data_IF_826444916514
#
_entry.id   IF_826444916514
#
_cell.length_a   1.000
_cell.length_b   1.000
_cell.length_c   1.000
_cell.angle_alpha   90.00
_cell.angle_beta   90.00
_cell.angle_gamma   90.00
#
_symmetry.space_group_name_H-M   'P 1'
#
loop_
_entity.id
_entity.type
_entity.pdbx_description
1 polymer ?
#
# COMPACT_ATOMS: atom_id res chain seq x y z
N UNK A 1 -53.01 2.09 13.02
CA UNK A 1 -53.87 0.97 13.27
C UNK A 1 -53.11 -0.11 14.11
N UNK A 2 -53.71 -0.33 15.34
CA UNK A 2 -52.87 -2.19 15.90
C UNK A 2 -51.42 -2.00 16.60
N UNK A 3 -51.12 -1.85 17.66
CA UNK A 3 -51.27 -2.23 18.94
C UNK A 3 -50.21 -3.65 19.03
N UNK A 4 -48.93 -3.89 19.51
CA UNK A 4 -49.15 -4.37 20.85
C UNK A 4 -49.40 -5.58 20.96
N UNK A 5 -49.04 -6.58 21.89
CA UNK A 5 -47.76 -6.46 22.89
C UNK A 5 -47.33 -7.91 23.35
N UNK A 6 -46.15 -8.31 24.11
CA UNK A 6 -46.23 -8.98 25.49
C UNK A 6 -45.27 -10.26 25.17
N UNK A 7 -44.09 -10.96 25.98
CA UNK A 7 -44.12 -11.11 27.42
C UNK A 7 -42.89 -10.45 28.27
N UNK A 8 -42.94 -10.48 29.06
CA UNK A 8 -42.35 -10.80 30.28
C UNK A 8 -42.21 -12.09 31.05
N UNK A 9 -41.00 -12.76 31.10
CA UNK A 9 -40.63 -13.53 32.26
C UNK A 9 -39.33 -13.10 32.42
N UNK A 10 -38.92 -12.88 34.06
CA UNK A 10 -39.38 -12.89 35.53
C UNK A 10 -39.07 -14.14 36.13
N UNK A 11 -38.28 -14.42 36.90
CA UNK A 11 -37.62 -15.59 37.47
C UNK A 11 -36.34 -16.21 38.03
N UNK A 12 -36.41 -15.00 39.39
CA UNK A 12 -35.88 -15.66 40.68
C UNK A 12 -34.17 -15.56 41.41
N UNK A 13 -34.38 -14.99 42.11
CA UNK A 13 -33.24 -15.09 43.12
C UNK A 13 -33.27 -16.73 43.78
N UNK A 14 -32.51 -17.49 44.25
CA UNK A 14 -32.06 -18.38 45.49
C UNK A 14 -31.26 -17.43 46.22
N UNK A 15 -31.52 -17.03 47.61
CA UNK A 15 -30.71 -16.91 48.36
C UNK A 15 -30.45 -18.02 49.11
N UNK A 16 -29.43 -18.86 49.61
CA UNK A 16 -29.37 -19.99 50.51
C UNK A 16 -28.20 -19.45 51.44
N UNK A 17 -28.20 -18.69 52.36
CA UNK A 17 -27.82 -19.13 54.40
C UNK A 17 -26.95 -20.28 54.27
N UNK A 18 -26.40 -19.62 54.95
CA UNK A 18 -25.39 -20.28 56.57
C UNK A 18 -26.73 -21.21 57.49
N UNK A 19 -25.92 -22.30 58.14
CA UNK A 19 -25.57 -21.68 59.01
C UNK A 19 -24.50 -22.58 60.11
N UNK A 20 -24.31 -22.08 61.33
CA UNK A 20 -23.79 -21.90 62.27
C UNK A 20 -23.44 -23.18 63.60
N UNK A 21 -22.72 -24.00 63.80
CA UNK A 21 -22.41 -24.53 64.51
C UNK A 21 -21.91 -24.45 65.51
N UNK A 22 -21.41 -23.99 66.70
CA UNK A 22 -21.20 -24.08 67.51
C UNK A 22 -20.47 -25.46 68.76
N UNK A 23 -19.26 -25.18 69.13
CA UNK A 23 -19.09 -25.78 70.44
C UNK A 23 -18.82 -27.06 70.66
N UNK A 24 -17.67 -27.72 71.41
CA UNK A 24 -17.00 -27.95 72.15
C UNK A 24 -15.69 -27.92 72.49
N UNK A 25 -15.36 -27.26 73.72
CA UNK A 25 -15.39 -26.74 75.10
C UNK A 25 -14.66 -28.07 75.01
N UNK A 26 -13.44 -27.94 75.79
CA UNK A 26 -12.98 -28.54 77.56
C UNK A 26 -13.00 -29.38 78.21
N UNK A 27 -12.36 -29.73 78.64
CA UNK A 27 -11.80 -30.98 79.89
C UNK A 27 -10.25 -31.72 79.11
N UNK A 28 -8.95 -31.29 79.80
CA UNK A 28 -8.74 -32.03 81.31
C UNK A 28 -7.46 -31.11 81.79
N UNK A 29 -7.85 -30.03 82.49
CA UNK A 29 -6.74 -29.53 83.27
C UNK A 29 -6.69 -31.10 84.45
N UNK A 30 -5.51 -30.76 84.88
CA UNK A 30 -5.14 -31.62 86.38
C UNK A 30 -3.98 -33.45 86.05
N UNK A 31 -3.05 -33.10 86.37
CA UNK A 31 -2.57 -34.44 87.79
C UNK A 31 -0.85 -33.99 87.06
N UNK A 32 -0.36 -33.58 87.82
CA UNK A 32 0.15 -32.97 89.43
C UNK A 32 1.73 -32.73 89.61
N UNK A 33 1.80 -31.99 90.41
CA UNK A 33 2.74 -31.82 91.16
C UNK A 33 2.98 -32.77 91.66
N UNK A 34 4.58 -33.17 91.46
CA UNK A 34 5.21 -33.74 93.12
C UNK A 34 5.87 -34.73 92.18
N UNK A 35 7.39 -34.29 92.70
CA UNK A 35 8.32 -34.61 93.38
C UNK A 35 9.48 -33.78 93.40
N UNK A 36 9.86 -33.34 94.74
CA UNK A 36 10.99 -32.43 95.09
C UNK A 36 11.98 -33.33 96.00
N UNK A 37 12.96 -32.99 95.63
CA UNK A 37 14.19 -33.87 96.71
C UNK A 37 14.75 -34.68 96.60
N UNK A 38 16.08 -34.80 95.99
CA UNK A 38 17.08 -35.11 97.16
C UNK A 38 18.24 -35.05 95.94
N UNK A 39 19.49 -34.88 97.10
CA UNK A 39 20.52 -34.34 97.11
C UNK A 39 21.95 -33.96 95.79
N UNK A 40 22.16 -33.40 96.19
CA UNK A 40 23.65 -32.74 96.26
C UNK A 40 24.48 -33.43 96.86
N UNK A 41 25.48 -32.80 96.37
CA UNK A 41 27.02 -32.97 96.77
C UNK A 41 28.06 -33.55 95.62
N UNK A 42 28.70 -32.86 95.31
CA UNK A 42 30.27 -32.89 94.96
C UNK A 42 31.18 -32.23 93.88
N UNK A 43 31.58 -31.02 94.14
CA UNK A 43 32.59 -30.33 93.43
C UNK A 43 32.96 -30.95 92.08
N UNK A 44 34.04 -29.74 91.76
CA UNK A 44 34.91 -30.20 90.17
C UNK A 44 34.34 -28.79 89.74
N UNK A 45 35.57 -27.74 89.98
CA UNK A 45 35.38 -26.97 88.80
C UNK A 45 36.09 -27.37 87.43
N UNK A 46 35.70 -27.38 86.16
CA UNK A 46 36.65 -27.03 85.15
C UNK A 46 35.85 -26.18 83.57
N UNK A 47 36.01 -25.49 84.18
CA UNK A 47 36.17 -24.54 82.66
C UNK A 47 36.39 -25.59 81.42
N UNK A 48 35.38 -25.80 80.59
CA UNK A 48 35.69 -26.16 79.33
C UNK A 48 34.69 -25.38 78.46
N UNK A 49 35.29 -24.38 77.79
CA UNK A 49 34.62 -24.07 76.58
C UNK A 49 33.47 -24.59 75.82
N UNK A 50 32.21 -24.42 75.82
CA UNK A 50 31.36 -24.78 74.81
C UNK A 50 31.58 -24.10 73.63
N UNK A 51 32.75 -24.58 73.12
CA UNK A 51 32.74 -24.09 71.39
C UNK A 51 31.52 -24.36 70.61
N UNK A 52 30.63 -23.48 70.39
CA UNK A 52 28.93 -23.52 69.65
C UNK A 52 29.89 -24.20 68.19
N UNK A 53 29.42 -25.28 68.15
CA UNK A 53 29.45 -26.10 66.42
C UNK A 53 28.59 -25.74 65.88
N UNK A 54 28.66 -24.29 65.24
CA UNK A 54 27.97 -24.00 63.51
C UNK A 54 27.47 -25.49 62.83
N UNK A 55 26.52 -25.91 62.54
CA UNK A 55 26.58 -26.71 61.65
C UNK A 55 26.88 -26.63 60.67
N UNK A 56 27.55 -27.12 59.80
CA UNK A 56 28.30 -27.25 58.44
C UNK A 56 27.40 -26.72 57.32
N UNK A 57 27.48 -25.64 56.94
CA UNK A 57 26.50 -25.17 55.90
C UNK A 57 26.33 -25.97 54.82
N UNK A 58 25.22 -26.36 54.35
CA UNK A 58 24.86 -27.51 53.62
C UNK A 58 24.95 -26.22 52.06
N UNK A 59 25.62 -27.29 50.97
CA UNK A 59 25.93 -26.60 50.01
C UNK A 59 24.74 -26.14 48.97
N UNK A 60 24.59 -25.55 48.86
CA UNK A 60 23.27 -25.23 48.28
C UNK A 60 23.94 -24.47 46.74
N UNK A 61 23.39 -25.22 45.89
CA UNK A 61 23.78 -25.19 44.43
C UNK A 61 22.79 -23.72 43.93
N UNK A 62 23.57 -22.67 43.65
CA UNK A 62 23.12 -21.44 43.21
C UNK A 62 23.30 -21.29 41.52
N UNK A 63 21.72 -21.05 41.27
CA UNK A 63 21.86 -20.62 39.26
C UNK A 63 21.93 -19.72 39.31
N UNK A 64 22.97 -18.61 38.98
CA UNK A 64 23.27 -17.49 38.64
C UNK A 64 22.17 -17.24 37.15
N UNK A 65 21.10 -16.62 37.51
CA UNK A 65 20.33 -16.29 36.30
C UNK A 65 20.80 -14.72 36.05
N UNK A 66 20.97 -14.84 34.55
CA UNK A 66 21.09 -13.74 33.97
C UNK A 66 19.63 -13.25 33.53
N UNK A 67 19.89 -11.98 33.33
CA UNK A 67 18.37 -11.07 32.31
C UNK A 67 19.22 -11.55 31.20
N UNK A 68 18.09 -11.97 30.22
CA UNK A 68 18.27 -12.10 28.47
C UNK A 68 17.59 -11.29 27.96
N UNK A 69 17.53 -10.30 27.44
CA UNK A 69 16.07 -9.21 26.56
C UNK A 69 15.90 -10.44 25.21
N UNK A 70 14.53 -10.66 26.22
CA UNK A 70 13.69 -11.76 25.30
C UNK A 70 12.76 -10.34 24.38
N UNK A 71 12.83 -10.54 22.68
CA UNK A 71 12.43 -10.54 22.06
C UNK A 71 10.85 -10.52 21.85
N UNK A 72 10.38 -9.62 21.81
CA UNK A 72 8.51 -9.37 21.61
C UNK A 72 8.39 -9.38 20.28
N UNK A 73 7.64 -10.22 19.72
CA UNK A 73 7.09 -10.34 18.61
C UNK A 73 6.17 -10.65 18.24
N UNK A 74 5.19 -9.35 17.78
CA UNK A 74 3.64 -9.86 17.52
C UNK A 74 2.86 -10.35 15.98
N UNK A 75 2.91 -11.46 15.66
CA UNK A 75 2.19 -11.60 14.42
C UNK A 75 0.71 -11.34 14.14
N UNK A 76 0.79 -10.45 13.42
CA UNK A 76 -0.28 -9.55 12.15
C UNK A 76 -0.53 -10.30 11.11
N UNK A 77 -2.04 -10.81 11.00
CA UNK A 77 -2.03 -11.06 9.33
C UNK A 77 -2.31 -9.60 8.45
N UNK A 78 -1.80 -10.55 7.17
CA UNK A 78 -1.71 -9.22 6.19
C UNK A 78 -1.78 -9.56 4.89
N UNK A 79 -1.91 -8.89 4.19
CA UNK A 79 -1.83 -9.24 2.75
C UNK A 79 -1.37 -8.89 1.61
N UNK A 80 -0.54 -9.11 0.62
CA UNK A 80 0.36 -9.17 0.16
C UNK A 80 -0.60 -8.47 -1.04
N UNK A 81 0.20 -6.91 -1.98
CA UNK A 81 -0.76 -6.57 -2.97
C UNK A 81 0.59 -5.98 -3.90
N UNK A 82 0.17 -5.61 -4.95
CA UNK A 82 1.23 -5.07 -5.79
C UNK A 82 1.45 -3.62 -5.47
N UNK A 83 2.82 -3.01 -5.51
CA UNK A 83 3.00 -1.48 -5.38
C UNK A 83 2.50 -0.73 -6.06
N UNK A 84 2.50 -1.25 -7.81
CA UNK A 84 1.66 -0.25 -8.60
C UNK A 84 1.18 -1.26 -9.40
N UNK A 85 -0.31 -0.69 -10.31
CA UNK A 85 -1.00 -1.86 -10.84
C UNK A 85 -1.63 -0.72 -11.64
N UNK A 86 -1.09 -1.04 -12.78
CA UNK A 86 -1.60 -0.14 -14.23
C UNK A 86 -2.65 -1.21 -14.83
N UNK A 87 -3.59 -0.71 -15.03
CA UNK A 87 -5.32 -1.05 -16.27
C UNK A 87 -4.62 -0.77 -17.29
N UNK A 88 -4.13 -1.53 -18.26
CA UNK A 88 -3.69 -1.34 -19.80
C UNK A 88 -5.11 -1.10 -20.52
N UNK A 89 -5.59 -0.24 -21.09
CA UNK A 89 -6.66 0.35 -21.90
C UNK A 89 -6.51 0.61 -22.96
N UNK A 90 -7.13 -0.26 -24.49
CA UNK A 90 -7.25 0.25 -25.56
C UNK A 90 -7.81 2.42 -25.67
N UNK A 91 -6.82 3.09 -26.01
CA UNK A 91 -7.30 4.23 -26.26
C UNK A 91 -7.13 4.96 -28.06
N UNK A 92 -7.02 4.20 -28.52
CA UNK A 92 -8.21 3.90 -30.20
C UNK A 92 -8.97 2.71 -30.55
N UNK A 93 -10.51 2.93 -30.97
CA UNK A 93 -10.83 2.30 -31.98
C UNK A 93 -9.89 1.56 -32.64
N UNK A 94 -10.24 0.23 -32.98
CA UNK A 94 -9.74 -0.48 -34.03
C UNK A 94 -9.77 -1.57 -33.67
N UNK A 95 -9.61 -3.02 -34.86
CA UNK A 95 -9.52 -4.08 -34.80
C UNK A 95 -7.77 -4.17 -33.60
N UNK A 96 -7.49 -5.77 -32.79
CA UNK A 96 -6.49 -5.32 -32.45
C UNK A 96 -6.10 -6.32 -33.12
N UNK A 97 -4.94 -6.05 -33.88
CA UNK A 97 -4.09 -7.06 -34.86
C UNK A 97 -2.78 -7.98 -34.00
N UNK A 98 -2.18 -7.45 -33.09
CA UNK A 98 -1.15 -8.71 -32.13
C UNK A 98 -1.21 -8.29 -31.18
N UNK A 99 -0.69 -8.89 -30.40
CA UNK A 99 -0.28 -9.59 -28.76
C UNK A 99 1.05 -9.30 -28.86
N UNK A 100 2.19 -8.84 -28.29
CA UNK A 100 3.61 -8.19 -28.51
C UNK A 100 4.46 -8.62 -27.31
N UNK A 101 3.56 -9.60 -26.43
CA UNK A 101 4.10 -9.73 -24.76
C UNK A 101 4.17 -11.43 -24.92
N UNK A 102 4.78 -12.26 -23.57
CA UNK A 102 4.29 -13.48 -23.30
C UNK A 102 3.55 -13.01 -22.16
N UNK A 103 1.98 -13.69 -22.09
CA UNK A 103 1.35 -13.69 -20.32
C UNK A 103 2.38 -14.01 -19.16
N UNK A 104 2.21 -13.84 -17.97
CA UNK A 104 2.83 -13.49 -16.82
C UNK A 104 4.12 -13.23 -16.97
N UNK A 105 4.96 -12.37 -18.29
CA UNK A 105 5.98 -12.29 -18.03
C UNK A 105 6.08 -10.81 -17.66
N UNK A 106 7.68 -10.36 -16.88
CA UNK A 106 8.02 -9.45 -16.76
C UNK A 106 8.16 -8.45 -18.53
N UNK A 107 7.73 -7.07 -17.92
CA UNK A 107 7.47 -5.62 -19.05
C UNK A 107 8.17 -4.25 -18.37
N UNK A 108 8.77 -4.01 -19.73
CA UNK A 108 9.24 -2.63 -19.16
C UNK A 108 8.36 -1.75 -19.36
N UNK A 109 8.72 -0.15 -18.51
CA UNK A 109 7.43 0.93 -19.42
C UNK A 109 8.05 1.65 -20.49
N UNK A 110 7.06 1.31 -21.30
CA UNK A 110 7.15 1.78 -22.56
C UNK A 110 7.16 0.60 -23.43
N UNK A 111 7.14 -0.28 -22.93
CA UNK A 111 7.49 -1.80 -24.21
C UNK A 111 5.91 -1.67 -24.65
N UNK A 112 6.19 -2.38 -25.64
CA UNK A 112 4.84 -2.67 -26.96
C UNK A 112 4.44 -3.50 -26.39
N UNK A 113 2.85 -3.54 -25.97
CA UNK A 113 2.00 -4.84 -25.54
C UNK A 113 1.21 -5.11 -26.82
N UNK A 114 0.26 -4.39 -27.07
CA UNK A 114 -0.36 -4.52 -28.08
C UNK A 114 -0.32 -3.27 -29.46
N UNK A 115 -0.99 -4.45 -30.54
CA UNK A 115 -0.86 -3.22 -31.99
C UNK A 115 -2.55 -3.09 -32.15
N UNK A 116 -3.15 -2.43 -32.62
CA UNK A 116 -4.36 -2.05 -33.51
C UNK A 116 -4.03 -1.66 -34.44
N UNK A 117 -4.77 -1.67 -35.61
CA UNK A 117 -5.30 -1.87 -36.87
C UNK A 117 -4.51 -0.52 -37.39
N UNK A 118 -3.11 0.36 -37.29
CA UNK A 118 -3.14 1.34 -37.89
C UNK A 118 -3.54 1.74 -38.86
N UNK A 119 -4.16 1.56 -39.95
CA UNK A 119 -4.30 1.88 -41.17
C UNK A 119 -5.19 2.85 -41.75
N UNK A 120 -6.63 2.59 -40.40
CA UNK A 120 -7.16 3.94 -40.74
C UNK A 120 -6.77 5.24 -40.25
N UNK A 121 -6.05 5.10 -39.21
CA UNK A 121 -5.27 6.26 -38.40
C UNK A 121 -3.97 6.77 -39.39
N UNK A 122 -3.36 6.21 -40.15
CA UNK A 122 -2.55 6.13 -40.89
C UNK A 122 -3.10 7.08 -42.16
N UNK A 123 -4.32 6.66 -42.56
CA UNK A 123 -4.99 7.24 -43.66
C UNK A 123 -5.64 9.13 -43.30
N UNK A 124 -5.80 8.93 -41.84
CA UNK A 124 -6.17 10.34 -41.26
C UNK A 124 -5.24 11.43 -41.56
N UNK A 125 -3.94 10.37 -40.51
CA UNK A 125 -2.70 11.27 -40.63
C UNK A 125 -2.06 12.14 -42.18
N UNK A 126 -2.10 11.00 -42.96
CA UNK A 126 -1.99 11.73 -44.40
C UNK A 126 -3.15 12.42 -44.90
N UNK A 127 -4.02 12.66 -44.42
CA UNK A 127 -5.30 13.36 -45.04
C UNK A 127 -5.30 15.06 -44.08
N UNK A 128 -5.12 14.87 -43.02
CA UNK A 128 -4.23 16.29 -42.09
C UNK A 128 -2.99 16.79 -42.98
N UNK A 129 -2.07 15.71 -43.07
CA UNK A 129 -0.81 16.08 -43.73
C UNK A 129 -1.25 17.26 -45.14
N UNK A 130 -2.23 16.81 -45.90
CA UNK A 130 -1.77 17.32 -47.51
C UNK A 130 -3.35 18.47 -46.84
N UNK A 131 -4.01 18.61 -45.97
CA UNK A 131 -4.83 19.84 -45.44
C UNK A 131 -4.21 21.02 -45.58
N UNK A 132 -2.77 20.21 -44.48
CA UNK A 132 -1.75 21.32 -44.13
C UNK A 132 -1.20 21.31 -45.04
N UNK A 133 -0.64 20.98 -46.10
CA UNK A 133 -0.16 21.80 -47.35
C UNK A 133 -0.53 22.33 -48.04
N UNK A 134 -2.48 22.18 -48.43
CA UNK A 134 -2.61 23.06 -49.11
C UNK A 134 -2.98 24.52 -48.27
N UNK A 135 -2.99 24.59 -46.73
CA UNK A 135 -2.83 25.62 -46.59
C UNK A 135 -2.00 26.55 -46.00
N UNK A 136 -0.68 26.30 -46.70
CA UNK A 136 0.84 26.41 -46.76
C UNK A 136 0.63 27.48 -48.27
N UNK A 137 -0.08 26.20 -49.21
CA UNK A 137 0.27 26.68 -50.42
C UNK A 137 -0.35 28.18 -50.61
N UNK A 138 -2.01 27.98 -49.66
CA UNK A 138 -3.24 29.20 -49.58
C UNK A 138 -2.30 30.67 -49.58
N UNK A 139 -1.13 30.41 -48.15
CA UNK A 139 -0.80 31.41 -47.56
C UNK A 139 0.54 31.78 -48.69
N UNK A 140 1.16 30.98 -48.73
CA UNK A 140 2.14 31.19 -50.15
C UNK A 140 1.88 32.20 -51.29
N UNK A 141 0.73 31.75 -51.93
CA UNK A 141 0.04 32.98 -52.51
C UNK A 141 -0.68 34.19 -52.71
N UNK A 142 -1.26 33.73 -50.91
CA UNK A 142 -1.36 35.52 -50.00
C UNK A 142 -0.24 36.09 -50.18
N UNK A 143 0.60 35.62 -49.34
CA UNK A 143 2.07 36.67 -48.78
C UNK A 143 2.45 36.69 -50.39
N UNK A 144 2.45 36.28 -52.07
CA UNK A 144 3.00 36.61 -53.16
C UNK A 144 2.00 37.70 -53.50
N UNK A 145 0.93 38.09 -52.67
CA UNK A 145 -0.08 38.92 -53.64
C UNK A 145 0.36 40.32 -52.88
N UNK A 146 0.29 40.04 -51.16
CA UNK A 146 0.65 41.19 -50.48
C UNK A 146 2.35 41.72 -51.28
N UNK A 147 3.15 40.60 -51.30
CA UNK A 147 4.69 41.39 -51.49
C UNK A 147 4.64 42.12 -53.33
N UNK A 148 3.98 41.21 -53.96
CA UNK A 148 3.44 42.28 -55.42
C UNK A 148 2.98 43.91 -55.17
N UNK A 149 2.16 44.09 -54.47
CA UNK A 149 1.04 44.77 -53.90
C UNK A 149 2.15 46.15 -53.29
N UNK A 150 2.55 46.11 -52.58
CA UNK A 150 3.53 46.80 -51.33
C UNK A 150 4.27 47.77 -52.46
N UNK A 151 4.66 47.39 -53.45
CA UNK A 151 5.35 48.59 -54.17
C UNK A 151 4.33 49.26 -54.87
N UNK A 152 3.63 48.83 -55.16
CA UNK A 152 1.86 49.54 -56.07
C UNK A 152 1.81 50.49 -55.57
N UNK A 153 1.16 50.40 -53.82
CA UNK A 153 0.64 51.31 -53.25
C UNK A 153 1.45 52.29 -52.78
N UNK A 154 3.30 52.29 -52.87
CA UNK A 154 3.99 53.13 -53.05
C UNK A 154 3.76 53.84 -53.85
N UNK A 155 3.56 53.59 -54.99
CA UNK A 155 3.51 54.12 -56.33
C UNK A 155 2.11 54.81 -56.66
N UNK A 156 1.12 54.49 -55.83
CA UNK A 156 -0.64 55.28 -56.70
C UNK A 156 -0.86 54.14 -57.21
N UNK A 157 -0.60 52.92 -57.90
CA UNK A 157 -0.70 52.10 -58.52
C UNK A 157 -2.06 51.36 -57.96
N UNK A 158 -2.52 50.95 -57.24
CA UNK A 158 -3.23 50.44 -56.35
C UNK A 158 -3.94 50.77 -55.21
N UNK A 159 -5.17 50.93 -54.95
CA UNK A 159 -6.07 51.13 -53.87
C UNK A 159 -5.59 50.96 -52.49
N UNK A 160 -5.23 51.79 -51.63
CA UNK A 160 -5.36 51.27 -50.16
C UNK A 160 -6.36 50.26 -49.79
N UNK A 161 -7.62 50.47 -50.08
CA UNK A 161 -8.55 49.14 -49.74
C UNK A 161 -8.10 47.49 -50.16
N UNK A 162 -7.53 47.58 -51.71
CA UNK A 162 -7.10 46.49 -52.16
C UNK A 162 -5.33 46.02 -51.31
N UNK A 163 -4.77 47.06 -50.88
CA UNK A 163 -3.55 46.18 -50.39
C UNK A 163 -3.70 45.64 -48.85
N UNK A 164 -5.06 46.29 -48.29
CA UNK A 164 -5.31 46.30 -47.06
C UNK A 164 -5.77 44.85 -47.17
N UNK A 165 -6.91 44.39 -47.71
CA UNK A 165 -7.77 43.73 -47.80
C UNK A 165 -6.47 41.99 -48.29
N UNK A 166 -5.39 42.57 -49.25
CA UNK A 166 -4.58 41.30 -49.25
C UNK A 166 -3.91 41.08 -48.28
N UNK A 167 -3.70 42.20 -47.26
CA UNK A 167 -2.85 41.90 -46.25
C UNK A 167 -3.52 40.94 -44.93
N UNK A 168 -4.81 41.10 -45.11
CA UNK A 168 -5.76 40.64 -44.44
C UNK A 168 -6.11 38.85 -44.81
N UNK A 169 -6.24 38.35 -45.85
CA UNK A 169 -6.21 37.76 -46.92
C UNK A 169 -4.80 36.56 -46.10
N UNK A 170 -4.08 37.77 -46.76
CA UNK A 170 -2.36 36.80 -46.08
C UNK A 170 -2.55 35.95 -44.52
N UNK A 171 -2.81 37.29 -43.41
CA UNK A 171 -3.27 36.64 -42.07
C UNK A 171 -4.12 35.80 -41.96
N UNK A 172 -5.17 35.73 -42.83
CA UNK A 172 -6.17 34.49 -42.24
C UNK A 172 -5.29 33.68 -42.75
N UNK A 173 -5.22 33.52 -44.07
CA UNK A 173 -4.46 32.22 -44.66
C UNK A 173 -2.96 31.70 -43.45
N UNK A 174 -2.74 32.45 -42.97
CA UNK A 174 -1.44 32.06 -42.20
C UNK A 174 -2.22 31.42 -40.43
N UNK A 175 -3.02 31.83 -40.58
CA UNK A 175 -4.32 31.52 -39.45
C UNK A 175 -4.89 30.19 -39.95
N UNK A 176 -5.53 29.68 -40.74
CA UNK A 176 -5.64 28.58 -41.79
C UNK A 176 -4.48 27.27 -41.31
N UNK A 177 -3.25 27.86 -41.28
CA UNK A 177 -2.34 27.05 -41.15
C UNK A 177 -2.09 26.28 -39.84
N UNK A 178 -2.80 27.29 -38.83
CA UNK A 178 -2.26 26.91 -37.81
C UNK A 178 -3.73 25.75 -37.15
N UNK A 179 -4.51 26.09 -37.54
CA UNK A 179 -5.63 25.39 -37.50
C UNK A 179 -5.52 24.04 -38.25
N UNK A 180 -4.76 23.88 -39.55
CA UNK A 180 -4.31 22.68 -39.84
C UNK A 180 -3.48 21.50 -39.42
N UNK A 181 -2.33 22.34 -39.08
CA UNK A 181 -1.23 21.53 -37.75
C UNK A 181 -1.82 21.20 -36.57
N UNK A 182 -2.87 21.89 -36.10
CA UNK A 182 -3.65 21.44 -35.03
C UNK A 182 -4.34 20.08 -35.04
N UNK A 183 -4.87 20.33 -36.43
CA UNK A 183 -5.13 19.12 -37.00
C UNK A 183 -4.42 17.83 -37.44
N UNK A 184 -3.21 17.78 -37.75
CA UNK A 184 -2.41 17.15 -38.09
C UNK A 184 -1.82 16.16 -36.88
N UNK A 185 -1.75 17.16 -35.88
CA UNK A 185 -1.16 16.54 -34.12
C UNK A 185 -2.05 16.15 -33.66
N UNK A 186 -3.56 16.34 -33.71
CA UNK A 186 -3.98 15.38 -33.29
C UNK A 186 -4.32 13.67 -34.04
N UNK A 187 -4.44 14.13 -35.26
CA UNK A 187 -4.17 12.89 -36.26
C UNK A 187 -3.09 11.76 -35.63
N UNK A 188 -2.03 12.27 -35.43
CA UNK A 188 -0.40 11.32 -35.45
C UNK A 188 -0.99 11.17 -33.98
N UNK A 189 -1.52 12.29 -33.15
CA UNK A 189 -1.57 11.45 -31.79
C UNK A 189 -2.38 10.14 -31.27
N UNK A 190 -3.37 10.09 -31.93
CA UNK A 190 -4.66 9.15 -32.51
C UNK A 190 -3.79 8.23 -32.91
N UNK A 191 -2.73 7.94 -33.96
CA UNK A 191 -2.24 7.08 -34.41
C UNK A 191 -1.14 6.30 -33.30
N UNK A 192 -0.35 7.21 -32.71
CA UNK A 192 0.64 6.72 -31.48
C UNK A 192 -0.56 5.63 -30.86
N UNK A 193 -1.83 6.21 -30.07
CA UNK A 193 -2.26 5.24 -29.30
C UNK A 193 -2.76 3.65 -30.32
N UNK A 194 -2.34 3.52 -31.14
CA UNK A 194 -2.75 2.53 -32.17
C UNK A 194 -1.77 1.27 -31.58
N UNK A 195 -0.66 1.76 -30.97
CA UNK A 195 0.40 1.01 -30.26
C UNK A 195 0.19 1.22 -28.95
N UNK A 196 0.25 0.26 -28.11
CA UNK A 196 -0.54 0.37 -26.60
C UNK A 196 0.81 -0.47 -26.36
N UNK A 197 1.59 0.83 -24.83
CA UNK A 197 2.45 0.56 -24.45
C UNK A 197 2.02 0.30 -22.77
N UNK A 198 3.38 -0.41 -21.89
CA UNK A 198 3.18 -0.55 -20.67
C UNK A 198 3.48 0.85 -19.49
N UNK A 199 2.54 1.38 -18.98
CA UNK A 199 2.84 2.63 -18.19
C UNK A 199 3.84 2.93 -17.43
N UNK A 200 4.10 1.73 -16.83
CA UNK A 200 4.97 0.75 -15.46
C UNK A 200 5.63 -0.27 -15.88
N UNK A 201 7.30 -0.77 -15.69
CA UNK A 201 7.50 -2.03 -15.18
C UNK A 201 6.71 -2.78 -14.63
N UNK A 202 6.92 -3.80 -14.81
CA UNK A 202 6.18 -4.78 -13.66
C UNK A 202 6.27 -6.31 -14.42
N UNK A 203 5.13 -7.45 -13.81
CA UNK A 203 4.80 -8.38 -14.11
C UNK A 203 3.03 -7.90 -15.02
N UNK A 204 3.48 -8.41 -16.52
CA UNK A 204 1.97 -8.44 -16.74
C UNK A 204 0.86 -9.94 -16.90
N UNK A 205 -0.30 -9.19 -16.28
CA UNK A 205 -1.41 -10.74 -16.32
C UNK A 205 -1.46 -11.50 -17.59
N UNK A 206 -2.60 -11.90 -17.39
CA UNK A 206 -3.41 -12.82 -18.83
C UNK A 206 -4.17 -11.38 -19.86
N UNK A 207 -4.03 -11.55 -21.11
CA UNK A 207 -4.41 -10.78 -22.02
C UNK A 207 -6.06 -10.93 -21.59
N UNK A 208 -6.96 -9.72 -21.66
CA UNK A 208 -8.89 -9.53 -21.50
C UNK A 208 -9.55 -9.75 -22.94
N UNK A 209 -8.69 -9.61 -24.26
CA UNK A 209 -8.73 -9.82 -25.44
C UNK A 209 -7.99 -10.31 -26.03
N UNK A 210 -8.67 -10.97 -27.68
CA UNK A 210 -8.07 -12.18 -28.26
C UNK A 210 -8.04 -10.75 -29.26
N UNK A 211 -6.88 -11.61 -30.30
CA UNK A 211 -6.74 -10.92 -31.87
C UNK A 211 -7.29 -10.91 -32.49
N UNK A 212 -8.16 -10.27 -33.53
CA UNK A 212 -8.87 -10.03 -34.01
C UNK A 212 -10.31 -9.31 -33.55
N UNK A 213 -10.59 -9.15 -31.89
CA UNK A 213 -11.18 -8.25 -31.32
C UNK A 213 -11.28 -6.86 -31.39
N UNK A 214 -12.44 -6.15 -31.70
CA UNK A 214 -12.68 -4.94 -31.73
C UNK A 214 -12.38 -3.97 -30.83
N UNK A 215 -11.43 -3.13 -30.29
CA UNK A 215 -11.19 -2.31 -29.35
C UNK A 215 -11.57 -0.99 -29.21
N UNK A 216 -12.35 -0.22 -28.07
CA UNK A 216 -11.76 1.16 -27.85
C UNK A 216 -12.90 1.90 -28.55
N UNK A 217 -13.95 0.65 -28.53
CA UNK A 217 -15.34 1.57 -28.65
C UNK A 217 -16.48 1.99 -28.11
N UNK A 218 -16.87 2.91 -27.97
CA UNK A 218 -17.47 3.72 -26.75
C UNK A 218 -17.12 4.22 -25.25
N UNK A 219 -16.61 2.69 -24.56
CA UNK A 219 -15.69 2.73 -23.68
C UNK A 219 -14.15 2.20 -23.71
N UNK A 220 -13.27 2.61 -22.75
CA UNK A 220 -12.08 1.88 -23.19
C UNK A 220 -11.97 0.83 -22.59
N UNK A 221 -11.97 -0.28 -23.62
CA UNK A 221 -11.99 -1.36 -23.59
C UNK A 221 -10.25 -2.21 -22.54
N UNK A 222 -10.95 -2.59 -21.32
CA UNK A 222 -9.61 -3.19 -20.77
C UNK A 222 -8.64 -4.32 -21.78
N UNK A 223 -7.43 -4.49 -21.37
CA UNK A 223 -6.70 -5.18 -22.38
C UNK A 223 -5.93 -6.33 -21.49
N UNK A 224 -5.50 -5.54 -20.35
CA UNK A 224 -4.35 -6.30 -19.51
C UNK A 224 -4.23 -5.45 -18.42
N UNK A 225 -3.58 -6.17 -17.52
CA UNK A 225 -3.17 -5.40 -15.91
C UNK A 225 -1.68 -6.01 -16.06
N UNK A 226 -1.06 -4.46 -15.59
CA UNK A 226 0.41 -5.02 -15.06
C UNK A 226 0.81 -4.53 -13.86
N UNK A 227 1.46 -5.25 -12.70
CA UNK A 227 1.56 -5.37 -11.62
C UNK A 227 3.03 -5.24 -11.45
N UNK A 228 3.48 -4.16 -10.83
CA UNK A 228 4.78 -3.57 -9.83
C UNK A 228 5.02 -4.86 -8.81
N UNK A 229 5.44 -5.94 -8.41
CA UNK A 229 6.12 -6.64 -7.85
C UNK A 229 7.12 -6.45 -7.08
N UNK A 230 7.72 -5.54 -7.15
CA UNK A 230 9.38 -4.98 -6.44
C UNK A 230 9.16 -3.50 -6.25
N UNK A 231 9.08 -3.34 -5.39
CA UNK A 231 8.93 -3.82 -4.24
C UNK A 231 6.99 -4.31 -4.14
N UNK A 232 6.76 -4.97 -3.16
CA UNK A 232 5.31 -5.56 -2.51
C UNK A 232 4.90 -4.43 -1.58
N UNK A 233 3.59 -4.31 -0.90
CA UNK A 233 2.93 -3.86 -0.07
C UNK A 233 2.00 -4.92 0.29
N UNK A 234 2.44 -4.94 2.12
CA UNK A 234 1.20 -5.62 2.76
C UNK A 234 0.48 -4.96 3.52
N UNK A 235 -0.97 -4.92 3.25
CA UNK A 235 -1.88 -4.40 4.25
C UNK A 235 -1.87 -4.91 5.73
N UNK A 236 -2.32 -4.39 6.62
CA UNK A 236 -2.53 -4.93 8.08
C UNK A 236 -3.23 -4.44 8.43
N UNK A 237 -4.48 -5.18 8.71
CA UNK A 237 -5.79 -4.26 9.30
C UNK A 237 -5.73 -4.21 10.87
N UNK A 238 -5.55 -3.08 12.19
CA UNK A 238 -5.60 -3.31 13.33
C UNK A 238 -6.11 -2.61 13.99
N UNK A 239 -6.95 -2.52 14.93
CA UNK A 239 -7.53 -1.84 16.38
C UNK A 239 -6.80 -0.31 16.11
N UNK A 240 -7.35 0.70 16.25
CA UNK A 240 -6.60 2.29 16.33
C UNK A 240 -5.93 2.18 17.94
N UNK A 241 -6.28 1.77 18.62
CA UNK A 241 -5.71 1.48 19.88
C UNK A 241 -4.07 0.91 20.07
N UNK A 242 -4.26 -0.24 19.31
CA UNK A 242 -3.04 -1.43 18.29
C UNK A 242 -2.31 -0.35 17.65
N UNK A 243 -2.02 0.55 17.49
CA UNK A 243 -1.66 1.25 16.37
C UNK A 243 -0.66 2.44 17.19
N UNK A 244 -1.72 2.95 17.74
CA UNK A 244 -0.75 3.38 18.67
C UNK A 244 -0.13 3.12 19.65
N UNK A 245 -0.44 1.89 20.12
CA UNK A 245 0.78 1.23 21.19
C UNK A 245 1.82 0.70 20.59
N UNK A 246 1.76 0.72 18.60
CA UNK A 246 3.10 0.51 18.19
C UNK A 246 3.71 1.38 17.71
N UNK A 247 3.26 2.65 17.58
CA UNK A 247 3.79 4.06 17.28
C UNK A 247 4.78 4.50 18.75
N UNK A 248 3.88 4.27 19.81
CA UNK A 248 4.57 4.58 21.08
C UNK A 248 5.78 3.35 21.55
N UNK A 249 5.85 2.26 21.03
CA UNK A 249 6.58 1.17 21.25
C UNK A 249 7.89 1.56 20.31
N UNK A 250 7.99 2.37 18.76
CA UNK A 250 8.91 2.67 18.31
C UNK A 250 9.31 3.98 18.32
N UNK A 251 8.66 4.85 18.91
CA UNK A 251 9.47 6.45 19.79
C UNK A 251 10.18 6.23 21.37
N UNK A 252 9.78 4.80 22.22
CA UNK A 252 10.33 4.42 23.09
C UNK A 252 11.52 3.87 23.02
N UNK A 253 11.91 3.25 21.52
CA UNK A 253 13.20 2.47 21.18
C UNK A 253 12.51 1.18 21.75
N UNK A 254 11.67 0.64 22.01
CA UNK A 254 11.04 -0.60 22.38
C UNK A 254 11.34 -1.71 21.23
N UNK A 255 10.59 -1.20 20.04
CA UNK A 255 10.79 -1.89 18.64
C UNK A 255 11.78 -0.90 17.77
N UNK A 256 12.53 -2.25 17.19
CA UNK A 256 13.68 -2.16 16.39
C UNK A 256 12.96 -1.24 15.06
N UNK A 257 13.47 -0.14 15.09
CA UNK A 257 13.72 0.59 13.52
C UNK A 257 13.88 -0.82 12.04
N UNK A 258 13.45 -0.02 11.25
CA UNK A 258 13.74 -1.27 9.55
C UNK A 258 15.04 -0.27 9.39
N UNK A 259 16.07 -1.43 9.00
CA UNK A 259 17.58 -0.30 8.23
C UNK A 259 17.43 0.37 7.39
N UNK A 260 17.58 1.81 7.48
CA UNK A 260 17.91 2.64 6.51
C UNK A 260 16.40 3.26 6.11
N UNK A 261 14.97 3.31 7.11
CA UNK A 261 14.14 3.53 7.87
C UNK A 261 13.32 4.08 8.73
N UNK A 262 12.07 4.95 9.05
CA UNK A 262 12.01 5.41 9.90
C UNK A 262 10.60 4.12 10.47
N UNK A 263 10.56 3.25 10.05
CA UNK A 263 9.15 2.58 10.30
C UNK A 263 9.97 1.31 10.73
N UNK A 264 8.75 0.81 11.29
CA UNK A 264 9.65 -0.70 12.50
C UNK A 264 9.85 -1.81 11.41
N UNK A 265 10.59 -2.52 11.48
CA UNK A 265 10.98 -3.74 11.48
C UNK A 265 10.12 -4.61 10.70
N UNK A 266 9.68 -5.17 10.02
CA UNK A 266 8.60 -6.61 9.88
C UNK A 266 9.54 -7.64 9.12
N UNK A 267 8.93 -8.57 9.33
CA UNK A 267 9.22 -9.87 9.01
C UNK A 267 7.94 -10.49 8.38
N UNK A 268 8.03 -11.28 7.28
CA UNK A 268 7.03 -11.47 6.82
C UNK A 268 7.14 -13.59 6.88
N UNK A 269 6.06 -14.11 7.40
CA UNK A 269 5.59 -15.49 7.48
C UNK A 269 4.73 -15.93 6.51
N UNK A 270 4.94 -16.99 5.44
CA UNK A 270 3.61 -17.78 5.06
C UNK A 270 2.85 -18.46 6.01
N UNK A 271 1.62 -18.93 5.59
CA UNK A 271 0.84 -19.56 6.43
C UNK A 271 1.37 -20.95 6.34
N UNK A 272 2.20 -21.66 5.67
CA UNK A 272 3.19 -22.51 6.10
C UNK A 272 4.17 -22.54 7.04
N UNK A 273 4.56 -21.81 7.41
CA UNK A 273 5.71 -21.13 8.77
C UNK A 273 6.55 -20.87 8.09
N UNK A 274 6.74 -20.81 6.48
CA UNK A 274 8.25 -20.32 6.48
C UNK A 274 8.38 -18.79 6.25
N UNK A 275 9.72 -18.33 6.90
CA UNK A 275 9.79 -17.12 7.05
C UNK A 275 10.09 -16.55 5.30
N UNK A 276 9.61 -15.39 4.89
CA UNK A 276 10.58 -14.53 4.11
C UNK A 276 11.61 -14.47 3.81
N UNK A 277 13.03 -14.26 2.74
CA UNK A 277 14.30 -13.98 3.39
C UNK A 277 14.33 -12.41 3.60
N UNK A 278 14.06 -11.69 3.02
CA UNK A 278 13.97 -10.34 2.92
C UNK A 278 12.90 -9.56 3.98
N UNK A 279 13.44 -8.38 4.53
CA UNK A 279 12.83 -7.47 5.51
C UNK A 279 12.26 -6.54 5.09
N UNK A 280 10.43 -6.48 5.75
CA UNK A 280 10.22 -5.05 5.14
C UNK A 280 10.05 -3.96 5.87
N UNK A 281 9.88 -3.16 5.83
CA UNK A 281 9.69 -1.31 7.15
C UNK A 281 8.20 -1.07 6.77
N UNK A 282 7.77 -0.95 8.14
CA UNK A 282 5.94 -0.79 8.08
C UNK A 282 6.28 0.89 8.53
N UNK A 283 5.25 1.36 7.22
CA UNK A 283 4.94 2.74 6.91
C UNK A 283 3.77 3.26 8.17
N UNK A 284 3.85 4.18 8.67
CA UNK A 284 2.85 4.47 9.21
C UNK A 284 2.29 5.89 8.52
N UNK A 285 1.93 5.35 7.39
CA UNK A 285 1.23 6.53 6.23
C UNK A 285 0.08 6.76 6.11
N UNK A 286 -0.58 5.96 6.48
CA UNK A 286 -2.15 6.20 6.61
C UNK A 286 -2.92 5.90 7.63
N UNK A 287 -3.21 6.96 8.48
CA UNK A 287 -3.78 6.19 10.31
C UNK A 287 -5.41 6.71 9.88
N UNK A 288 -6.11 7.01 8.42
CA UNK A 288 -7.17 6.81 8.13
C UNK A 288 -8.21 5.80 9.16
N UNK A 289 -9.21 6.20 10.13
CA UNK A 289 -9.48 5.42 10.78
C UNK A 289 -11.08 4.91 9.89
N UNK A 290 -11.53 3.69 9.96
CA UNK A 290 -12.75 3.07 9.22
C UNK A 290 -13.73 3.13 10.28
N UNK A 291 -14.62 4.32 9.96
CA UNK A 291 -15.63 5.13 11.01
C UNK A 291 -16.41 3.93 11.76
N UNK A 292 -16.79 2.77 10.61
CA UNK A 292 -17.51 1.73 10.68
C UNK A 292 -17.15 0.35 11.74
N UNK A 293 -15.56 0.32 11.68
CA UNK A 293 -14.66 -0.74 12.10
C UNK A 293 -14.03 -0.29 13.34
N UNK A 294 -13.85 0.87 13.60
CA UNK A 294 -12.63 1.46 14.38
C UNK A 294 -11.03 1.11 13.99
N UNK A 295 -11.28 0.42 12.63
CA UNK A 295 -10.02 -0.35 12.47
C UNK A 295 -8.99 0.74 11.31
N UNK A 296 -7.46 0.66 11.38
CA UNK A 296 -6.70 1.45 10.88
C UNK A 296 -5.81 0.16 10.17
N UNK A 297 -5.62 0.56 8.40
CA UNK A 297 -4.90 -0.17 7.99
C UNK A 297 -3.55 0.22 7.79
N UNK A 298 -2.47 -0.07 7.95
CA UNK A 298 -0.92 -0.27 8.08
C UNK A 298 -0.79 -1.06 6.66
N UNK A 299 0.36 -0.33 6.46
CA UNK A 299 1.15 -0.72 5.52
C UNK A 299 2.74 -0.70 5.41
N UNK A 300 3.09 -2.00 4.81
CA UNK A 300 4.35 -2.53 4.94
C UNK A 300 5.02 -2.28 3.36
N UNK A 301 5.91 -1.66 3.56
CA UNK A 301 6.86 -2.17 2.21
C UNK A 301 8.16 -3.42 2.37
N UNK A 302 7.88 -4.19 1.37
CA UNK A 302 8.69 -5.34 1.41
C UNK A 302 9.85 -5.41 -0.13
N UNK A 303 10.67 -6.03 -0.11
CA UNK A 303 11.69 -5.95 -1.12
C UNK A 303 10.75 -7.22 -1.75
N UNK A 304 11.07 -7.06 -3.36
CA UNK A 304 10.53 -8.72 -4.02
C UNK A 304 11.38 -8.94 -5.32
N UNK A 305 12.88 -9.11 -4.63
CA UNK A 305 13.64 -8.68 -6.11
C UNK A 305 13.34 -10.34 -7.10
N UNK A 306 12.87 -11.36 -6.51
CA UNK A 306 12.97 -12.68 -7.00
C UNK A 306 11.64 -12.91 -7.63
N UNK A 307 10.12 -12.36 -7.29
CA UNK A 307 9.29 -12.38 -8.10
C UNK A 307 7.88 -13.01 -7.35
#
# INVERSE_FOLDING_TARGET
MKQTPHARQDGRQKRMTRPAGHAVKALVISVALAALAACNQGGGQQEAGAASQVPPALPVGVLKVTFTPVGISENLPGRVEASRVAEIRARAAGILEKRLFKEGSDVEAGQKLFQIDPAPLEAAVNSAQASLNRAITAEKLAAQRVTRYTPLIKANAVSRQDYDDAVAAQKQAAADIGVARAALRTAQINLSYATVTSPISGRIGRALVTEGALVGQGAATPLATVQQIDPVYVNITQPASAVMRLKAGLESGKLKHAEGGEGAAVRIQFDDGREYGEKGSLLFTDLTVNESTGQVTLRAEVPNPNG
#
